data_IF_865525414203
#
_entry.id   IF_865525414203
#
_cell.length_a   1.000
_cell.length_b   1.000
_cell.length_c   1.000
_cell.angle_alpha   90.00
_cell.angle_beta   90.00
_cell.angle_gamma   90.00
#
_symmetry.space_group_name_H-M   'P 1'
#
loop_
_entity.id
_entity.type
_entity.pdbx_description
1 polymer ?
#
# COMPACT_ATOMS: atom_id res chain seq x y z
N UNK A 1 -19.93 -11.57 12.63
CA UNK A 1 -19.05 -12.29 11.68
C UNK A 1 -18.06 -12.98 12.41
N UNK A 2 -17.55 -14.40 11.65
CA UNK A 2 -16.40 -14.84 12.00
C UNK A 2 -15.41 -14.22 12.30
N UNK A 3 -14.25 -14.23 12.72
CA UNK A 3 -12.43 -14.05 12.77
C UNK A 3 -12.14 -14.15 11.07
N UNK A 4 -11.57 -13.87 10.84
CA UNK A 4 -10.40 -14.00 9.13
C UNK A 4 -9.19 -14.56 9.89
N UNK A 5 -9.55 -15.70 9.24
CA UNK A 5 -8.42 -16.51 9.40
C UNK A 5 -7.78 -16.41 8.17
N UNK A 6 -5.87 -16.65 8.53
CA UNK A 6 -4.76 -16.33 7.25
C UNK A 6 -4.03 -16.90 7.77
N UNK A 7 -2.77 -17.91 6.62
CA UNK A 7 -1.59 -18.27 7.38
C UNK A 7 -0.67 -16.97 6.55
N UNK A 8 0.42 -17.12 7.29
CA UNK A 8 1.61 -16.44 6.46
C UNK A 8 2.72 -17.13 6.21
N UNK A 9 3.34 -17.12 4.86
CA UNK A 9 4.46 -17.78 3.88
C UNK A 9 5.13 -16.65 4.29
N UNK A 10 6.28 -16.79 5.26
CA UNK A 10 7.48 -15.80 5.05
C UNK A 10 7.43 -15.41 6.33
N UNK A 11 8.79 -14.62 6.91
CA UNK A 11 9.63 -14.23 8.07
C UNK A 11 10.00 -12.77 8.32
N UNK A 12 10.14 -12.25 6.36
CA UNK A 12 10.60 -10.95 6.84
C UNK A 12 9.98 -10.02 7.32
N UNK A 13 10.24 -8.56 7.49
CA UNK A 13 10.13 -7.37 7.62
C UNK A 13 8.04 -7.16 7.10
N UNK A 14 8.20 -7.56 6.19
CA UNK A 14 6.76 -7.12 5.89
C UNK A 14 5.88 -8.51 6.66
N UNK A 15 5.92 -9.57 6.72
CA UNK A 15 5.44 -10.74 7.21
C UNK A 15 4.88 -10.37 8.37
N UNK A 16 6.14 -9.50 9.47
CA UNK A 16 5.50 -8.80 10.64
C UNK A 16 4.20 -7.76 11.05
N UNK A 17 4.20 -7.21 9.79
CA UNK A 17 2.83 -6.39 9.74
C UNK A 17 1.77 -7.40 9.77
N UNK A 18 1.61 -8.12 9.63
CA UNK A 18 0.35 -9.10 9.48
C UNK A 18 0.53 -9.77 10.73
N UNK A 19 1.39 -10.12 11.09
CA UNK A 19 1.39 -10.87 12.99
C UNK A 19 1.00 -9.46 13.60
N UNK A 20 1.71 -8.51 13.78
CA UNK A 20 1.18 -7.27 14.40
C UNK A 20 -0.22 -6.67 14.36
N UNK A 21 -0.98 -6.87 13.18
CA UNK A 21 -2.67 -6.38 12.80
C UNK A 21 -3.25 -7.38 13.69
N UNK A 22 -2.92 -8.49 13.50
CA UNK A 22 -3.61 -9.98 13.62
C UNK A 22 -3.69 -9.55 15.56
N UNK A 23 -2.33 -9.31 16.02
CA UNK A 23 -2.45 -8.69 17.89
C UNK A 23 -3.06 -7.99 18.13
N UNK A 24 -3.37 -6.47 16.90
CA UNK A 24 -3.92 -5.18 17.45
C UNK A 24 -5.63 -5.98 17.18
N UNK A 25 -6.25 -6.39 15.96
CA UNK A 25 -7.81 -6.33 16.28
C UNK A 25 -7.53 -7.69 16.44
N UNK A 26 -7.66 -8.65 17.07
CA UNK A 26 -8.18 -9.82 17.91
C UNK A 26 -9.87 -10.11 17.39
N UNK A 27 -10.41 -9.50 17.42
CA UNK A 27 -11.59 -9.19 17.51
C UNK A 27 -12.24 -9.66 15.71
N UNK A 28 -11.36 -9.27 14.77
CA UNK A 28 -11.41 -9.51 13.45
C UNK A 28 -10.45 -10.28 12.98
N UNK A 29 -9.44 -10.61 13.21
CA UNK A 29 -8.21 -11.23 12.33
C UNK A 29 -7.60 -12.44 13.53
N UNK A 30 -7.45 -13.91 12.99
CA UNK A 30 -6.74 -14.66 13.41
C UNK A 30 -5.54 -15.15 12.81
N UNK A 31 -4.75 -15.23 13.00
CA UNK A 31 -3.21 -15.88 12.58
C UNK A 31 -3.14 -17.21 12.98
N UNK A 32 -3.58 -17.85 12.31
CA UNK A 32 -2.84 -19.43 12.03
C UNK A 32 -2.11 -19.91 12.38
N UNK A 33 -0.99 -19.42 11.50
CA UNK A 33 0.43 -20.14 11.82
C UNK A 33 0.99 -19.09 10.62
N UNK A 34 2.19 -19.45 11.18
CA UNK A 34 3.28 -18.47 10.02
C UNK A 34 4.48 -20.13 9.36
N UNK A 35 4.30 -19.65 7.76
CA UNK A 35 5.33 -21.06 7.64
C UNK A 35 6.89 -20.63 7.49
N UNK A 36 7.60 -20.98 7.82
CA UNK A 36 8.81 -20.53 7.61
C UNK A 36 10.00 -22.21 7.73
N UNK A 37 10.64 -22.42 6.27
CA UNK A 37 10.98 -23.88 5.86
C UNK A 37 12.11 -24.13 6.93
N UNK A 38 13.00 -22.97 7.31
CA UNK A 38 14.44 -23.33 8.72
C UNK A 38 13.36 -23.45 10.22
N UNK A 39 13.79 -24.52 10.64
CA UNK A 39 13.60 -24.76 12.00
C UNK A 39 13.99 -24.11 12.89
N UNK A 40 15.25 -23.73 12.76
CA UNK A 40 16.14 -22.69 14.04
C UNK A 40 15.00 -21.54 13.96
N UNK A 41 15.17 -20.98 12.51
CA UNK A 41 14.80 -19.83 12.05
C UNK A 41 13.55 -19.76 12.64
N UNK A 42 12.52 -20.51 12.71
CA UNK A 42 10.38 -20.35 12.87
C UNK A 42 10.86 -21.04 14.57
N UNK A 43 11.81 -21.50 14.89
CA UNK A 43 11.57 -21.83 16.37
C UNK A 43 12.23 -19.92 17.10
N UNK A 44 12.92 -19.34 16.85
CA UNK A 44 13.36 -18.17 17.08
C UNK A 44 12.66 -16.98 16.79
N UNK A 45 11.80 -17.41 15.64
CA UNK A 45 10.10 -16.33 15.55
C UNK A 45 9.19 -16.84 16.21
N UNK A 46 9.05 -17.93 16.53
CA UNK A 46 7.85 -18.31 17.25
C UNK A 46 8.22 -17.99 18.78
N UNK A 47 9.25 -17.60 19.34
CA UNK A 47 9.85 -17.25 20.18
C UNK A 47 9.48 -15.58 20.55
N UNK A 48 10.34 -15.13 19.40
CA UNK A 48 10.08 -13.60 19.27
C UNK A 48 8.74 -12.99 19.56
N UNK A 49 7.63 -13.42 18.42
CA UNK A 49 6.49 -13.13 18.16
C UNK A 49 5.77 -13.73 18.57
N UNK A 50 5.97 -14.75 19.41
CA UNK A 50 4.60 -15.33 20.22
C UNK A 50 3.67 -16.09 19.33
N UNK A 51 3.77 -16.84 17.95
CA UNK A 51 2.73 -17.29 17.24
C UNK A 51 3.47 -18.79 16.88
N UNK A 52 2.23 -19.58 16.02
CA UNK A 52 2.07 -20.75 15.67
C UNK A 52 3.35 -20.79 14.62
N UNK A 53 4.34 -21.82 14.41
CA UNK A 53 5.35 -21.79 13.24
C UNK A 53 5.24 -22.82 12.95
N UNK A 54 4.99 -23.36 11.26
CA UNK A 54 4.98 -24.50 11.01
C UNK A 54 6.51 -24.62 9.59
N UNK A 55 6.80 -25.95 8.92
CA UNK A 55 7.59 -25.76 8.31
C UNK A 55 7.37 -26.15 6.60
N UNK A 56 5.99 -26.61 6.44
CA UNK A 56 5.50 -27.01 5.49
C UNK A 56 4.27 -26.28 5.00
N UNK A 57 4.08 -25.84 3.47
CA UNK A 57 2.70 -26.03 3.26
C UNK A 57 1.27 -26.35 3.36
N UNK A 58 1.83 -27.54 3.68
CA UNK A 58 0.34 -29.10 3.86
C UNK A 58 0.13 -28.71 5.56
N UNK A 59 1.39 -28.44 6.59
CA UNK A 59 1.22 -28.26 7.78
C UNK A 59 0.51 -26.77 7.80
N UNK A 60 0.77 -25.89 7.12
CA UNK A 60 0.06 -24.68 7.26
C UNK A 60 -1.34 -24.50 6.88
N UNK A 61 -1.69 -25.69 5.73
CA UNK A 61 -3.32 -25.78 5.49
C UNK A 61 -4.25 -26.47 6.00
N UNK A 62 -3.21 -27.57 7.47
CA UNK A 62 -4.39 -27.94 8.36
C UNK A 62 -4.67 -27.13 9.87
N UNK A 63 -3.61 -25.93 9.40
CA UNK A 63 -4.16 -24.94 10.43
C UNK A 63 -5.82 -24.06 9.93
N UNK A 64 -6.29 -24.91 8.96
CA UNK A 64 -7.33 -24.35 8.25
C UNK A 64 -7.85 -22.90 7.85
N UNK A 65 -6.33 -22.01 7.34
CA UNK A 65 -6.83 -20.51 6.89
C UNK A 65 -7.63 -20.17 5.91
N UNK A 66 -8.62 -19.13 5.66
CA UNK A 66 -9.30 -19.19 4.97
C UNK A 66 -8.55 -18.85 3.10
N UNK A 67 -7.42 -17.79 3.55
CA UNK A 67 -6.23 -17.76 2.51
C UNK A 67 -4.90 -17.87 3.18
N UNK A 68 -3.84 -17.46 2.20
CA UNK A 68 -2.45 -17.06 2.30
C UNK A 68 -1.80 -15.72 2.38
N UNK A 69 -0.60 -15.51 3.30
CA UNK A 69 -0.30 -14.22 2.59
C UNK A 69 1.19 -14.90 2.15
N UNK A 70 1.07 -14.43 1.47
CA UNK A 70 2.83 -14.74 0.53
C UNK A 70 3.65 -13.40 0.72
N UNK A 71 4.64 -13.80 1.75
CA UNK A 71 5.12 -12.38 1.95
C UNK A 71 6.60 -12.96 2.24
N UNK A 72 7.58 -13.39 0.96
CA UNK A 72 8.96 -14.13 0.83
C UNK A 72 10.03 -12.99 -0.13
N UNK A 73 11.07 -13.40 0.14
CA UNK A 73 11.94 -12.76 -0.68
C UNK A 73 11.88 -12.55 -1.89
N UNK A 74 11.56 -11.41 -2.63
CA UNK A 74 11.91 -11.07 -4.17
C UNK A 74 12.88 -13.04 -5.03
N UNK A 75 12.41 -12.72 -5.78
CA UNK A 75 12.73 -14.17 -7.02
C UNK A 75 12.16 -15.28 -6.50
N UNK A 76 11.86 -15.16 -5.33
CA UNK A 76 10.92 -16.25 -5.36
C UNK A 76 9.11 -16.21 -5.61
N UNK A 77 8.91 -15.11 -5.26
CA UNK A 77 7.31 -15.31 -5.88
C UNK A 77 6.92 -15.52 -6.54
N UNK A 78 7.09 -15.59 -7.49
CA UNK A 78 6.36 -16.32 -8.71
C UNK A 78 6.06 -17.28 -8.78
N UNK A 79 7.35 -18.41 -8.48
CA UNK A 79 7.13 -19.69 -8.63
C UNK A 79 6.30 -20.43 -7.44
N UNK A 80 6.29 -19.44 -6.14
CA UNK A 80 5.03 -20.02 -5.11
C UNK A 80 4.15 -19.15 -5.35
N UNK A 81 3.73 -18.71 -6.39
CA UNK A 81 2.34 -18.51 -6.34
C UNK A 81 2.01 -19.53 -7.22
N UNK A 82 2.78 -19.80 -8.45
CA UNK A 82 2.11 -21.01 -9.20
C UNK A 82 1.88 -22.12 -8.54
N UNK A 83 2.99 -22.41 -7.95
CA UNK A 83 2.30 -23.80 -7.11
C UNK A 83 1.21 -23.39 -5.98
N UNK A 84 0.83 -21.89 -5.62
CA UNK A 84 -0.50 -21.93 -4.80
C UNK A 84 -1.56 -21.74 -5.63
N UNK A 85 -1.27 -22.23 -6.97
CA UNK A 85 -2.82 -21.56 -7.99
C UNK A 85 -3.02 -22.90 -8.37
N UNK A 86 -1.82 -23.86 -8.71
CA UNK A 86 -1.94 -24.90 -8.91
C UNK A 86 -2.73 -26.01 -7.91
N UNK A 87 -2.42 -25.70 -6.63
CA UNK A 87 -3.21 -26.19 -5.67
C UNK A 87 -4.68 -25.87 -5.28
N UNK A 88 -4.80 -24.36 -5.99
CA UNK A 88 -6.29 -23.40 -5.62
C UNK A 88 -6.41 -22.98 -4.15
N UNK A 89 -5.56 -22.60 -3.74
CA UNK A 89 -4.98 -21.77 -2.46
C UNK A 89 -5.45 -20.29 -2.32
N UNK A 90 -5.94 -19.79 -1.77
CA UNK A 90 -6.38 -18.49 -2.06
C UNK A 90 -4.83 -17.49 -1.59
N UNK A 91 -4.70 -16.42 -2.15
CA UNK A 91 -3.46 -15.91 -1.98
C UNK A 91 -3.48 -14.48 -1.59
N UNK A 92 -2.91 -13.48 -0.76
CA UNK A 92 -2.67 -12.16 -0.90
C UNK A 92 -1.58 -12.27 -0.99
N UNK A 93 -0.99 -11.78 -2.16
CA UNK A 93 0.47 -11.76 -2.68
C UNK A 93 1.09 -10.21 -2.45
N UNK A 94 2.40 -9.92 -1.58
CA UNK A 94 2.97 -8.91 -1.18
C UNK A 94 3.27 -8.46 -2.68
N UNK A 95 3.59 -7.14 -2.51
CA UNK A 95 4.22 -6.53 -3.92
C UNK A 95 5.78 -6.64 -4.21
N UNK A 96 6.23 -7.05 -5.28
CA UNK A 96 5.65 -7.31 -6.79
C UNK A 96 5.31 -8.43 -6.54
N UNK A 97 4.21 -9.38 -7.55
CA UNK A 97 4.53 -10.68 -7.89
C UNK A 97 5.35 -11.56 -8.35
N UNK A 98 5.51 -10.44 -9.49
CA UNK A 98 6.72 -10.81 -10.48
C UNK A 98 8.00 -9.15 -10.79
N UNK A 99 8.60 -9.91 -10.47
CA UNK A 99 10.15 -9.36 -11.09
C UNK A 99 10.20 -8.63 -12.68
N UNK A 100 10.03 -9.49 -13.54
CA UNK A 100 10.05 -9.38 -14.69
C UNK A 100 8.78 -9.57 -15.59
N UNK A 101 8.32 -8.62 -16.77
CA UNK A 101 7.40 -9.18 -17.99
C UNK A 101 7.62 -10.33 -18.07
N UNK A 102 8.03 -11.69 -17.89
CA UNK A 102 8.39 -12.65 -18.18
C UNK A 102 7.57 -13.52 -16.85
N UNK A 103 7.96 -12.54 -16.02
CA UNK A 103 7.23 -13.25 -14.64
C UNK A 103 5.69 -12.90 -14.21
N UNK A 104 5.22 -11.83 -15.08
CA UNK A 104 3.61 -11.35 -15.02
C UNK A 104 3.04 -12.43 -16.18
N UNK A 105 4.02 -12.25 -17.19
CA UNK A 105 3.15 -13.65 -18.08
C UNK A 105 3.18 -14.53 -18.01
N UNK A 106 3.66 -15.03 -17.54
CA UNK A 106 3.79 -16.83 -16.35
C UNK A 106 2.54 -16.55 -15.74
N UNK A 107 2.43 -15.67 -14.81
CA UNK A 107 1.52 -15.82 -14.10
C UNK A 107 -0.49 -15.50 -14.46
N UNK A 108 0.38 -14.43 -15.57
CA UNK A 108 -1.21 -14.62 -16.25
C UNK A 108 -1.85 -15.93 -17.16
N UNK A 109 -0.79 -16.85 -17.24
CA UNK A 109 -1.12 -17.72 -18.16
C UNK A 109 -1.69 -18.51 -17.10
N UNK A 110 -1.01 -18.86 -16.02
CA UNK A 110 -1.59 -19.73 -14.73
C UNK A 110 -3.33 -19.17 -14.43
N UNK A 111 -3.22 -18.12 -13.96
CA UNK A 111 -4.14 -17.28 -14.02
C UNK A 111 -5.58 -17.85 -14.74
N UNK A 112 -5.39 -18.10 -16.14
CA UNK A 112 -5.82 -17.70 -17.28
C UNK A 112 -6.51 -19.77 -17.23
N UNK A 113 -5.79 -20.23 -16.78
CA UNK A 113 -5.78 -22.07 -16.50
C UNK A 113 -6.25 -22.41 -15.02
N UNK A 114 -6.24 -21.73 -14.36
CA UNK A 114 -6.42 -22.11 -12.70
C UNK A 114 -7.64 -21.42 -12.09
N UNK A 115 -7.67 -19.81 -12.39
CA UNK A 115 -8.57 -19.06 -12.34
C UNK A 115 -8.43 -18.94 -10.70
N UNK A 116 -7.32 -18.56 -9.97
CA UNK A 116 -7.24 -18.46 -8.14
C UNK A 116 -7.92 -17.79 -8.22
N UNK A 117 -8.17 -17.76 -6.62
CA UNK A 117 -8.52 -16.37 -6.10
C UNK A 117 -7.13 -16.00 -5.75
N UNK A 118 -6.38 -14.78 -6.00
CA UNK A 118 -5.78 -13.54 -5.82
C UNK A 118 -5.89 -12.71 -5.22
N UNK A 119 -5.42 -11.70 -5.24
CA UNK A 119 -5.31 -10.64 -4.01
C UNK A 119 -3.76 -9.86 -4.22
N UNK A 120 -3.09 -8.83 -5.04
CA UNK A 120 -1.87 -8.46 -4.91
C UNK A 120 -1.98 -7.13 -3.78
N UNK A 121 -1.05 -7.46 -3.14
CA UNK A 121 -1.49 -6.26 -1.82
C UNK A 121 -0.52 -5.24 -1.98
N UNK A 122 -1.27 -4.28 -2.44
CA UNK A 122 -1.29 -2.76 -3.34
C UNK A 122 -1.87 -2.34 -1.83
N UNK A 123 -1.27 -1.60 -0.98
CA UNK A 123 -1.81 -0.90 0.39
C UNK A 123 -1.86 0.79 0.18
N UNK A 124 -1.19 0.77 -0.89
CA UNK A 124 -1.56 2.87 -0.49
C UNK A 124 -2.52 3.12 -1.06
N UNK A 125 -3.21 2.68 -1.92
CA UNK A 125 -5.29 2.43 -2.10
C UNK A 125 -5.49 2.94 -0.98
N UNK A 126 -5.42 2.28 0.33
CA UNK A 126 -6.58 2.26 1.42
C UNK A 126 -5.29 2.82 2.49
N UNK A 127 -4.32 3.27 2.23
CA UNK A 127 -4.02 4.29 2.89
C UNK A 127 -5.11 5.33 3.80
N UNK A 128 -5.41 5.99 4.53
CA UNK A 128 -6.40 7.02 4.77
C UNK A 128 -6.31 7.97 3.83
N UNK A 129 -5.39 9.24 3.68
CA UNK A 129 -4.34 9.99 2.90
C UNK A 129 -5.21 9.58 1.72
N UNK A 130 -4.72 8.73 0.95
CA UNK A 130 -4.99 8.31 -0.21
C UNK A 130 -5.91 7.86 -0.54
N UNK A 131 -6.74 7.22 0.44
CA UNK A 131 -8.15 7.01 0.34
C UNK A 131 -8.94 8.25 0.36
N UNK A 132 -8.89 8.86 1.17
CA UNK A 132 -9.55 10.29 1.33
C UNK A 132 -9.74 11.31 0.17
N UNK A 133 -8.42 11.10 -0.55
CA UNK A 133 -8.20 12.24 -1.81
C UNK A 133 -9.08 11.08 -2.93
N UNK A 134 -9.08 9.89 -3.06
CA UNK A 134 -9.70 9.59 -4.21
C UNK A 134 -10.98 9.44 -3.62
N UNK A 135 -11.71 9.41 -2.66
CA UNK A 135 -13.21 9.69 -2.48
C UNK A 135 -13.33 11.46 -2.35
N UNK A 136 -12.27 12.12 -2.43
CA UNK A 136 -13.07 13.47 -2.72
C UNK A 136 -12.96 14.01 -4.41
N UNK A 137 -12.06 13.15 -5.10
CA UNK A 137 -12.65 12.72 -6.68
C UNK A 137 -13.61 12.21 -6.99
N UNK A 138 -14.38 10.67 -6.21
CA UNK A 138 -15.77 10.35 -6.36
C UNK A 138 -16.57 10.99 -6.47
N UNK A 139 -16.47 12.00 -5.35
CA UNK A 139 -17.70 12.71 -4.60
C UNK A 139 -17.95 14.05 -5.90
N UNK A 140 -17.17 13.96 -6.83
CA UNK A 140 -16.88 14.96 -8.13
C UNK A 140 -16.49 16.16 -7.60
N UNK A 141 -15.81 16.61 -6.27
CA UNK A 141 -15.57 17.73 -5.84
C UNK A 141 -14.50 18.61 -6.33
N UNK A 142 -13.96 17.79 -7.02
CA UNK A 142 -12.97 18.94 -8.68
C UNK A 142 -13.68 18.54 -10.02
N UNK A 143 -14.43 17.68 -10.24
CA UNK A 143 -14.94 17.66 -11.26
C UNK A 143 -14.48 16.43 -12.21
N UNK A 144 -14.12 16.76 -13.40
CA UNK A 144 -13.47 15.20 -13.94
C UNK A 144 -12.30 15.91 -13.78
N UNK A 145 -11.24 14.96 -13.32
CA UNK A 145 -9.92 14.57 -13.31
C UNK A 145 -9.43 15.01 -14.40
N UNK A 146 -7.96 15.64 -14.47
CA UNK A 146 -7.70 15.75 -16.32
C UNK A 146 -5.70 15.25 -15.38
N UNK A 147 -5.41 15.90 -14.79
CA UNK A 147 -3.58 14.99 -14.31
C UNK A 147 -3.59 15.28 -13.28
N UNK A 148 -2.30 14.27 -12.98
CA UNK A 148 -1.73 14.51 -11.39
C UNK A 148 -0.44 14.66 -11.97
N UNK A 149 -0.10 15.00 -10.71
CA UNK A 149 1.53 15.40 -10.62
C UNK A 149 1.83 14.49 -8.95
N UNK A 150 2.56 13.35 -8.91
CA UNK A 150 2.99 12.77 -7.97
C UNK A 150 4.27 12.17 -7.33
N UNK A 151 5.15 12.57 -6.60
CA UNK A 151 6.18 12.40 -6.10
C UNK A 151 6.07 11.93 -4.35
N UNK A 152 5.15 11.41 -4.31
CA UNK A 152 4.81 10.74 -2.49
C UNK A 152 4.64 9.45 -2.73
N UNK A 153 5.45 8.57 -3.36
CA UNK A 153 5.27 7.01 -4.06
C UNK A 153 5.92 6.36 -5.02
N UNK A 154 7.26 5.28 -4.55
CA UNK A 154 7.75 4.98 -5.84
C UNK A 154 7.84 4.06 -6.68
N UNK A 155 8.39 3.90 -7.79
CA UNK A 155 8.40 2.94 -9.03
C UNK A 155 6.47 2.67 -9.08
N UNK A 156 6.36 1.24 -9.60
CA UNK A 156 5.04 1.07 -9.88
C UNK A 156 4.31 0.99 -8.62
N UNK A 157 4.08 1.18 -7.66
CA UNK A 157 3.47 2.20 -6.29
C UNK A 157 2.63 3.40 -7.34
N UNK A 158 3.76 4.38 -7.83
CA UNK A 158 3.60 5.70 -7.82
C UNK A 158 2.57 5.79 -9.34
N UNK A 159 2.89 4.49 -10.42
CA UNK A 159 2.14 4.21 -11.75
C UNK A 159 0.93 3.78 -10.94
N UNK A 160 0.53 2.83 -10.56
CA UNK A 160 -0.50 2.10 -9.92
C UNK A 160 -1.73 3.14 -9.00
N UNK A 161 -0.99 4.16 -8.42
CA UNK A 161 -1.66 5.27 -7.68
C UNK A 161 -2.04 6.32 -9.08
N UNK A 162 -1.29 6.73 -9.71
CA UNK A 162 -1.84 7.36 -11.17
C UNK A 162 -2.91 7.37 -11.71
N UNK A 163 -2.47 5.77 -12.42
CA UNK A 163 -4.14 5.14 -13.45
C UNK A 163 -5.26 5.06 -11.75
N UNK A 164 -5.03 4.81 -10.39
CA UNK A 164 -6.31 4.40 -10.14
C UNK A 164 -6.68 6.48 -9.46
N UNK A 165 -6.25 7.18 -9.32
CA UNK A 165 -6.82 8.29 -9.30
C UNK A 165 -7.19 8.92 -10.53
N UNK A 166 -6.35 8.57 -11.41
CA UNK A 166 -7.49 9.36 -13.41
C UNK A 166 -8.28 8.15 -13.51
N UNK A 167 -8.36 6.97 -13.12
CA UNK A 167 -9.62 6.13 -13.58
C UNK A 167 -8.74 5.53 -15.15
N UNK A 168 -7.55 5.23 -15.52
CA UNK A 168 -6.87 5.23 -16.60
C UNK A 168 -6.51 3.59 -16.73
N UNK A 169 -7.60 2.61 -15.78
CA UNK A 169 -6.97 1.43 -15.94
C UNK A 169 -7.10 0.57 -17.37
N UNK A 170 -6.29 -0.12 -17.71
CA UNK A 170 -6.18 -0.31 -18.93
C UNK A 170 -5.86 0.46 -20.41
N UNK A 171 -5.80 2.03 -20.08
CA UNK A 171 -5.58 2.65 -21.19
C UNK A 171 -4.25 2.64 -21.80
N UNK A 172 -3.81 3.17 -22.67
CA UNK A 172 -2.34 2.81 -23.16
C UNK A 172 -1.94 4.41 -22.72
N UNK A 173 -0.58 4.67 -22.74
CA UNK A 173 -0.13 6.02 -22.73
C UNK A 173 1.41 6.16 -22.93
N UNK A 174 2.03 6.98 -23.67
CA UNK A 174 3.32 7.56 -24.42
C UNK A 174 3.76 7.95 -23.10
N UNK A 175 5.61 7.30 -22.95
CA UNK A 175 5.71 7.49 -22.04
C UNK A 175 7.25 8.35 -22.12
N UNK A 176 7.23 9.70 -21.75
CA UNK A 176 8.81 10.26 -21.61
C UNK A 176 9.54 10.86 -20.35
N UNK A 177 10.57 10.25 -20.22
CA UNK A 177 11.30 10.35 -18.98
C UNK A 177 13.10 10.07 -19.16
N UNK A 178 13.47 10.71 -17.77
CA UNK A 178 14.46 10.81 -17.77
C UNK A 178 15.20 10.49 -16.28
N UNK A 179 16.36 10.10 -15.98
CA UNK A 179 17.03 9.55 -14.67
C UNK A 179 17.95 10.52 -14.53
N UNK A 180 17.88 10.96 -13.36
CA UNK A 180 19.25 11.99 -12.84
C UNK A 180 19.78 11.38 -11.70
N UNK A 181 21.23 11.86 -11.33
CA UNK A 181 21.82 11.23 -10.25
C UNK A 181 22.36 12.24 -9.62
N UNK A 182 22.44 12.55 -7.95
CA UNK A 182 23.13 13.45 -7.33
C UNK A 182 23.36 12.96 -6.05
N UNK A 183 23.98 13.62 -5.09
CA UNK A 183 24.50 13.26 -3.86
C UNK A 183 23.26 13.75 -2.83
N UNK A 184 23.31 12.37 -1.61
CA UNK A 184 22.15 13.24 -0.91
C UNK A 184 22.66 12.86 0.64
N UNK A 185 22.70 13.83 1.22
CA UNK A 185 22.87 12.84 2.86
C UNK A 185 21.70 12.02 3.26
N UNK A 186 22.45 10.77 3.98
CA UNK A 186 22.33 9.65 4.47
C UNK A 186 20.83 10.26 6.02
N UNK A 187 19.71 10.34 6.00
CA UNK A 187 19.00 10.76 7.14
C UNK A 187 18.56 9.38 8.11
N UNK A 188 17.96 8.75 7.05
CA UNK A 188 17.19 7.37 8.08
C UNK A 188 17.04 5.73 6.72
N UNK A 189 17.22 4.62 7.78
CA UNK A 189 17.14 3.40 7.19
C UNK A 189 16.25 2.60 7.80
N UNK A 190 16.29 1.43 7.58
CA UNK A 190 15.49 0.21 8.01
C UNK A 190 15.96 0.13 9.98
N UNK A 191 17.22 0.66 9.78
CA UNK A 191 17.82 0.87 10.75
C UNK A 191 18.02 2.00 12.05
N UNK A 192 17.05 2.60 11.73
CA UNK A 192 17.31 3.68 12.48
C UNK A 192 17.42 5.07 11.79
N UNK A 193 17.52 5.89 12.50
CA UNK A 193 18.37 7.33 11.91
C UNK A 193 19.52 7.00 11.83
N UNK A 194 20.21 8.03 10.58
CA UNK A 194 21.69 8.28 10.65
C UNK A 194 21.72 9.46 11.15
N UNK A 195 23.63 9.91 11.77
CA UNK A 195 23.60 10.64 12.13
C UNK A 195 25.15 11.29 11.78
N UNK A 196 25.93 10.64 10.75
CA UNK A 196 27.21 10.33 10.71
C UNK A 196 27.54 11.20 9.63
N UNK A 197 26.49 11.90 8.37
CA UNK A 197 26.50 12.77 7.83
C UNK A 197 27.03 12.02 6.71
N UNK A 198 27.30 10.79 6.02
CA UNK A 198 27.38 10.51 5.31
C UNK A 198 26.86 10.27 3.92
N UNK A 199 27.06 10.29 2.93
CA UNK A 199 26.70 10.72 1.54
C UNK A 199 26.63 9.90 0.69
N UNK A 200 25.29 9.36 0.13
CA UNK A 200 25.13 8.61 -1.04
C UNK A 200 24.65 8.85 -2.54
N UNK A 201 24.48 8.35 -3.61
CA UNK A 201 24.41 8.29 -4.85
C UNK A 201 22.42 7.87 -4.86
N UNK A 202 21.73 8.99 -5.12
CA UNK A 202 20.11 8.88 -5.01
C UNK A 202 19.68 9.06 -6.78
N UNK A 203 19.20 8.47 -7.35
CA UNK A 203 18.85 8.08 -8.76
C UNK A 203 16.68 9.27 -8.12
N UNK A 204 16.81 9.84 -9.36
CA UNK A 204 15.79 10.82 -9.23
C UNK A 204 14.93 10.59 -11.06
N UNK A 205 14.08 10.04 -11.00
CA UNK A 205 13.19 9.19 -12.16
C UNK A 205 12.31 11.00 -12.13
N UNK A 206 12.09 11.42 -13.63
CA UNK A 206 11.36 12.18 -14.08
C UNK A 206 10.26 12.05 -15.19
N UNK A 207 9.14 11.75 -15.02
CA UNK A 207 8.83 11.22 -16.00
C UNK A 207 6.77 11.57 -16.64
N UNK A 208 6.74 12.12 -17.54
CA UNK A 208 5.35 12.14 -17.95
C UNK A 208 4.61 11.03 -18.61
N UNK A 209 3.11 10.94 -18.47
CA UNK A 209 2.45 9.79 -19.29
C UNK A 209 1.26 10.44 -19.69
N UNK A 210 1.10 10.61 -20.85
CA UNK A 210 0.69 11.15 -21.86
C UNK A 210 -0.81 9.76 -22.18
N UNK A 211 -1.98 10.12 -21.83
CA UNK A 211 -2.60 8.39 -22.07
C UNK A 211 -3.43 8.75 -23.15
N UNK A 212 -4.28 7.76 -23.80
CA UNK A 212 -4.72 8.13 -24.92
C UNK A 212 -5.97 8.83 -24.71
N UNK A 213 -6.84 8.47 -23.31
CA UNK A 213 -8.23 9.83 -23.58
C UNK A 213 -7.94 11.05 -23.33
N UNK A 214 -6.25 11.30 -23.24
CA UNK A 214 -5.86 12.63 -23.35
C UNK A 214 -5.76 13.51 -21.64
N UNK A 215 -5.90 12.64 -20.58
CA UNK A 215 -5.13 12.80 -19.48
C UNK A 215 -3.64 12.91 -19.43
N UNK A 216 -2.66 12.92 -18.52
CA UNK A 216 -1.51 13.26 -18.43
C UNK A 216 -1.36 13.45 -16.94
N UNK A 217 -0.07 12.21 -16.74
CA UNK A 217 0.31 12.29 -15.42
C UNK A 217 2.30 12.72 -15.40
N UNK A 218 2.50 13.16 -14.35
CA UNK A 218 3.62 13.38 -13.91
C UNK A 218 4.21 12.72 -12.67
N UNK A 219 5.53 11.90 -12.97
CA UNK A 219 6.08 11.30 -11.87
C UNK A 219 7.20 11.84 -11.39
N UNK A 220 8.12 12.21 -10.44
CA UNK A 220 8.92 12.69 -10.02
C UNK A 220 9.24 11.99 -8.68
N UNK A 221 10.16 10.87 -8.62
CA UNK A 221 10.94 10.21 -7.51
C UNK A 221 11.97 10.21 -7.04
N UNK A 222 12.61 10.67 -5.84
CA UNK A 222 14.01 10.08 -6.12
C UNK A 222 14.11 9.33 -4.70
N UNK A 223 14.53 8.14 -5.11
CA UNK A 223 14.97 6.67 -4.59
C UNK A 223 16.66 6.72 -4.30
N UNK A 224 17.10 6.46 -3.00
CA UNK A 224 15.80 6.33 -2.02
C UNK A 224 15.45 7.40 -0.90
N UNK A 225 16.03 8.74 -1.68
CA UNK A 225 15.97 9.66 -0.40
C UNK A 225 14.76 10.20 0.11
N UNK A 226 13.51 9.81 -0.83
CA UNK A 226 12.38 10.16 -0.43
C UNK A 226 11.10 9.26 0.17
N UNK A 227 11.82 8.05 0.88
CA UNK A 227 11.49 7.21 1.52
C UNK A 227 11.28 7.61 2.88
N UNK A 228 11.59 8.47 3.43
CA UNK A 228 11.63 9.12 4.52
C UNK A 228 10.85 10.24 4.67
N UNK A 229 10.84 11.26 3.72
CA UNK A 229 10.53 12.70 3.44
C UNK A 229 11.24 13.47 4.54
N UNK A 230 12.87 12.95 5.05
CA UNK A 230 13.20 14.24 6.41
C UNK A 230 13.71 15.39 5.53
N UNK A 231 14.34 14.80 4.34
CA UNK A 231 15.48 16.19 3.49
C UNK A 231 14.38 16.41 2.73
N UNK A 232 13.53 15.46 1.92
CA UNK A 232 13.11 15.58 0.49
C UNK A 232 11.19 15.78 0.94
N UNK A 233 10.54 16.64 0.16
CA UNK A 233 8.91 16.33 0.58
C UNK A 233 8.38 15.63 -0.33
N UNK A 234 7.53 14.55 0.30
CA UNK A 234 6.32 14.48 -0.34
C UNK A 234 5.02 15.02 -1.07
N UNK A 235 4.80 14.78 -2.23
CA UNK A 235 4.11 15.71 -3.23
C UNK A 235 2.90 14.82 -4.02
N UNK A 236 1.16 15.43 -3.77
CA UNK A 236 0.91 15.41 -4.70
C UNK A 236 -0.37 16.61 -4.80
N UNK A 237 -0.38 16.30 -6.42
CA UNK A 237 -1.22 17.29 -6.81
C UNK A 237 -2.42 17.06 -7.92
N UNK A 238 -3.66 16.96 -7.64
CA UNK A 238 -4.47 16.34 -8.77
C UNK A 238 -5.53 17.43 -9.78
N UNK A 239 -5.69 17.72 -10.33
CA UNK A 239 -6.46 19.53 -10.83
C UNK A 239 -7.35 18.31 -11.79
N UNK A 240 -9.02 18.54 -11.71
CA UNK A 240 -9.93 18.83 -13.07
C UNK A 240 -10.18 19.94 -12.54
N UNK A 241 -11.39 19.84 -14.01
CA UNK A 241 -12.33 20.62 -14.51
C UNK A 241 -12.68 21.96 -13.41
N UNK A 242 -13.00 21.61 -11.71
CA UNK A 242 -13.91 22.54 -11.22
C UNK A 242 -13.00 22.15 -9.86
N UNK A 243 -11.16 22.25 -10.18
CA UNK A 243 -10.69 22.39 -8.50
C UNK A 243 -9.33 21.36 -8.89
N UNK A 244 -9.14 21.62 -7.66
CA UNK A 244 -7.89 21.02 -7.79
C UNK A 244 -7.90 20.19 -6.28
N UNK A 245 -6.72 18.93 -6.13
CA UNK A 245 -6.56 18.82 -4.64
C UNK A 245 -4.61 19.15 -4.66
N UNK A 246 -4.22 19.73 -3.77
CA UNK A 246 -2.95 19.71 -3.27
C UNK A 246 -2.29 19.54 -2.06
N UNK A 247 -2.28 18.12 -1.80
CA UNK A 247 -1.73 17.42 -0.79
C UNK A 247 -2.92 18.09 0.16
N UNK A 248 -2.73 18.64 1.72
CA UNK A 248 -4.31 18.84 2.31
C UNK A 248 -4.96 19.73 1.95
N UNK A 249 -4.78 20.36 0.64
CA UNK A 249 -5.82 21.49 0.33
C UNK A 249 -6.53 21.05 -0.78
N UNK A 250 -8.03 21.37 -0.93
CA UNK A 250 -8.82 20.78 -2.15
C UNK A 250 -9.31 22.62 -2.36
N UNK A 251 -9.21 22.85 -3.70
CA UNK A 251 -9.82 24.28 -3.96
C UNK A 251 -10.59 23.35 -4.86
N UNK A 252 -11.74 24.20 -4.91
CA UNK A 252 -13.16 23.63 -5.51
C UNK A 252 -14.16 24.58 -5.93
N UNK A 253 -14.75 24.68 -7.00
CA UNK A 253 -16.16 25.17 -7.20
C UNK A 253 -17.11 25.04 -6.90
N UNK A 254 -18.49 25.28 -6.36
CA UNK A 254 -19.57 25.16 -5.63
C UNK A 254 -19.86 24.88 -6.81
N UNK A 255 -21.76 24.18 -6.69
CA UNK A 255 -22.81 23.97 -8.10
C UNK A 255 -22.87 25.72 -8.28
N UNK A 256 -23.07 26.66 -7.91
CA UNK A 256 -22.95 28.12 -8.17
C UNK A 256 -21.95 28.86 -8.51
N UNK A 257 -21.02 28.11 -8.62
CA UNK A 257 -19.35 28.33 -9.20
C UNK A 257 -18.84 29.39 -8.07
N UNK A 258 -18.94 29.48 -7.21
CA UNK A 258 -18.40 30.13 -6.12
C UNK A 258 -17.09 29.30 -5.48
N UNK A 259 -16.30 29.84 -5.58
CA UNK A 259 -14.37 29.14 -5.23
C UNK A 259 -14.45 29.13 -3.71
N UNK A 260 -14.06 27.95 -3.76
CA UNK A 260 -13.85 26.98 -1.86
C UNK A 260 -12.84 26.91 -1.81
N UNK A 261 -12.04 27.10 -0.96
CA UNK A 261 -11.06 26.27 -0.41
C UNK A 261 -11.05 25.80 1.35
N UNK A 262 -10.63 24.25 1.27
CA UNK A 262 -10.31 23.84 2.67
C UNK A 262 -10.09 23.21 2.94
N UNK A 263 -8.99 23.17 4.10
CA UNK A 263 -8.35 21.72 4.67
C UNK A 263 -8.55 21.03 4.81
N UNK A 264 -7.93 19.16 4.58
CA UNK A 264 -8.27 18.36 5.09
C UNK A 264 -7.61 17.80 6.77
N UNK A 265 -8.64 17.64 7.12
CA UNK A 265 -8.05 17.65 8.98
C UNK A 265 -8.17 16.02 9.47
N UNK A 266 -7.28 15.31 9.48
CA UNK A 266 -6.68 14.34 10.44
C UNK A 266 -7.50 14.35 12.21
N UNK A 267 -8.44 13.47 11.95
CA UNK A 267 -8.56 12.98 13.34
C UNK A 267 -8.30 11.86 13.98
N UNK A 268 -7.78 12.02 14.98
CA UNK A 268 -6.67 10.84 15.94
C UNK A 268 -7.75 10.60 17.08
N UNK A 269 -7.93 9.98 17.87
CA UNK A 269 -7.84 9.68 19.10
C UNK A 269 -7.09 9.39 19.89
N UNK A 270 -7.23 10.04 21.67
CA UNK A 270 -5.78 9.38 22.25
C UNK A 270 -5.19 10.51 22.35
N UNK A 271 -5.65 12.00 22.69
CA UNK A 271 -4.83 13.52 22.79
C UNK A 271 -5.45 13.78 24.37
N UNK A 272 -4.80 14.46 24.97
CA UNK A 272 -5.92 15.26 26.26
C UNK A 272 -5.06 14.20 27.45
N UNK A 273 -4.05 13.41 27.25
CA UNK A 273 -3.51 12.04 28.51
C UNK A 273 -4.11 10.70 28.46
N UNK A 274 -5.37 10.64 27.09
CA UNK A 274 -4.93 9.14 26.77
C UNK A 274 -4.22 8.40 26.59
N UNK A 275 -4.19 7.23 26.97
CA UNK A 275 -2.82 6.74 26.19
C UNK A 275 -3.18 5.76 25.55
N UNK A 276 -4.44 5.67 24.84
CA UNK A 276 -4.62 4.53 23.46
C UNK A 276 -5.02 5.55 22.71
N UNK A 277 -3.86 5.58 21.90
CA UNK A 277 -4.40 6.18 20.49
C UNK A 277 -4.34 5.25 19.24
N UNK A 278 -5.19 6.17 18.46
CA UNK A 278 -5.57 5.99 17.42
C UNK A 278 -6.14 6.68 16.16
N UNK A 279 -5.79 6.34 14.80
CA UNK A 279 -6.49 7.06 13.88
C UNK A 279 -8.07 6.73 14.09
N UNK A 280 -8.52 7.92 13.85
CA UNK A 280 -10.32 8.26 13.29
C UNK A 280 -10.88 8.02 12.21
N UNK A 281 -10.36 9.10 11.85
CA UNK A 281 -11.03 9.74 10.19
C UNK A 281 -9.75 11.03 9.53
N UNK A 282 -10.48 11.04 8.54
CA UNK A 282 -10.15 12.23 7.78
C UNK A 282 -11.32 13.15 6.86
N UNK A 283 -11.27 14.17 7.15
CA UNK A 283 -12.47 15.44 7.50
C UNK A 283 -11.83 16.35 6.29
N UNK A 284 -13.32 16.85 5.21
CA UNK A 284 -13.47 18.40 4.96
C UNK A 284 -14.75 19.19 5.28
N UNK A 285 -14.30 19.93 6.05
CA UNK A 285 -14.94 20.51 6.86
C UNK A 285 -15.98 19.57 7.69
N UNK A 286 -17.29 19.35 7.92
CA UNK A 286 -18.10 18.59 8.54
C UNK A 286 -18.41 17.26 7.78
N UNK A 287 -17.84 16.72 6.66
CA UNK A 287 -17.62 15.42 6.09
C UNK A 287 -16.54 14.47 6.32
N UNK A 288 -17.01 13.58 6.65
CA UNK A 288 -15.94 12.28 6.25
C UNK A 288 -16.01 12.02 4.76
N UNK A 289 -13.94 12.39 4.74
CA UNK A 289 -13.63 11.91 3.54
C UNK A 289 -13.32 10.51 3.45
N UNK A 290 -12.61 9.81 4.71
CA UNK A 290 -12.70 8.82 5.06
C UNK A 290 -12.83 8.16 6.18
N UNK A 291 -12.95 6.67 7.16
CA UNK A 291 -13.07 6.73 8.19
C UNK A 291 -12.62 5.57 8.83
N UNK A 292 -11.67 5.05 9.39
CA UNK A 292 -11.09 3.51 9.80
C UNK A 292 -11.71 2.54 9.73
N UNK A 293 -12.00 1.38 9.58
CA UNK A 293 -12.46 0.35 9.86
C UNK A 293 -12.24 -0.28 11.22
N UNK A 294 -10.87 0.84 12.02
CA UNK A 294 -9.85 -0.11 13.42
C UNK A 294 -10.21 0.76 14.23
N UNK A 295 -11.59 1.20 14.39
CA UNK A 295 -11.35 2.11 15.60
C UNK A 295 -11.23 1.23 17.17
N UNK A 296 -10.07 2.18 17.61
CA UNK A 296 -9.40 1.99 19.47
C UNK A 296 -8.50 0.96 19.14
N UNK A 297 -7.79 0.54 17.53
CA UNK A 297 -6.34 -0.18 17.61
C UNK A 297 -5.56 0.99 17.12
N UNK A 298 -4.65 0.67 17.76
CA UNK A 298 -2.74 1.08 17.72
C UNK A 298 -2.47 1.23 16.30
N UNK A 299 -2.61 1.14 15.26
CA UNK A 299 -2.44 0.60 14.04
C UNK A 299 -1.86 2.42 13.31
N UNK A 300 -0.62 2.12 12.43
CA UNK A 300 -0.19 2.80 11.96
C UNK A 300 -0.88 2.83 10.31
N UNK A 301 -0.59 3.87 9.10
CA UNK A 301 -1.27 3.63 8.31
C UNK A 301 -1.24 2.88 7.46
N UNK A 302 -0.26 2.18 7.49
CA UNK A 302 0.31 0.97 6.18
C UNK A 302 -0.51 -0.53 6.73
N UNK A 303 -0.36 -0.21 8.53
CA UNK A 303 -1.00 -0.91 9.07
C UNK A 303 -2.65 -1.09 8.78
N UNK A 304 -3.03 -0.32 9.12
CA UNK A 304 -4.98 0.27 8.54
C UNK A 304 -4.92 -0.32 7.35
N UNK A 305 -4.17 -0.11 6.17
CA UNK A 305 -3.92 -0.74 5.04
C UNK A 305 -4.10 -1.96 4.79
N UNK A 306 -3.04 -2.50 5.18
CA UNK A 306 -2.83 -3.68 5.80
C UNK A 306 -3.85 -4.97 6.07
N UNK A 307 -4.64 -4.30 6.99
CA UNK A 307 -5.94 -4.52 7.42
C UNK A 307 -6.94 -4.42 6.93
N UNK A 308 -6.97 -3.31 5.72
CA UNK A 308 -7.83 -3.58 4.64
C UNK A 308 -8.00 -4.46 3.33
N UNK A 309 -6.42 -4.46 3.13
CA UNK A 309 -6.46 -5.99 2.72
C UNK A 309 -7.11 -7.20 3.13
N UNK A 310 -6.58 -7.43 4.03
CA UNK A 310 -7.32 -8.88 5.35
C UNK A 310 -8.34 -8.69 5.07
N UNK A 311 -8.88 -8.07 5.13
CA UNK A 311 -10.60 -7.71 5.31
C UNK A 311 -10.97 -8.12 3.20
N UNK A 312 -10.70 -7.37 2.63
CA UNK A 312 -10.80 -7.89 1.27
C UNK A 312 -10.82 -9.15 0.59
N UNK A 313 -10.26 -9.86 1.57
CA UNK A 313 -9.25 -11.18 1.02
C UNK A 313 -10.23 -12.29 1.34
N UNK A 314 -11.50 -11.72 2.69
CA UNK A 314 -12.87 -12.58 3.02
C UNK A 314 -14.40 -12.37 2.07
#
# INVERSE_FOLDING_TARGET
MGKIRYGVIGSGWRAEFYIRIAKAVPDKFELTAVLIRDKEKGRAFSEKFGVAVVNSLDELMKENPEFVVLAIKRGYVTDYLLQLFEKNIPVLAETPPGESQEDLQKLWKAYEKYQPRIQVAEQYFLQPLYASWHNAIERGLIGKVENINISSLHGYHGISMIRWMLGTKGIPCTIYGKRYEFSVTETYGREGMAFDGDTFICSRDRVTLEFDNGQIAFFDFSDPAQYHSFIRTRQLNIQGERGEIDDLTIRYLTEENIPVTQEINRIDLGVYGNQEWSHFAIMLGEEFLYKTPFVNARLNDDEIAVGSLLMGMH
#
